data_IF_365677263441
#
_entry.id   IF_365677263441
#
_cell.length_a   1.000
_cell.length_b   1.000
_cell.length_c   1.000
_cell.angle_alpha   90.00
_cell.angle_beta   90.00
_cell.angle_gamma   90.00
#
_symmetry.space_group_name_H-M   'P 1'
#
loop_
_entity.id
_entity.type
_entity.pdbx_description
1 polymer ?
#
# COMPACT_ATOMS: atom_id res chain seq x y z
N UNK A 1 5.08 -6.21 -24.24
CA UNK A 1 5.21 -5.40 -22.66
C UNK A 1 3.73 -5.73 -22.24
N UNK A 2 3.37 -6.58 -21.14
CA UNK A 2 2.24 -6.71 -20.77
C UNK A 2 2.10 -5.36 -19.60
N UNK A 3 0.81 -4.51 -20.34
CA UNK A 3 0.17 -3.69 -19.46
C UNK A 3 -1.05 -4.39 -18.45
N UNK A 4 -1.10 -4.25 -17.11
CA UNK A 4 -2.14 -5.11 -16.26
C UNK A 4 -2.70 -3.28 -16.28
N UNK A 5 -4.08 -3.23 -17.27
CA UNK A 5 -5.01 -1.97 -17.37
C UNK A 5 -5.63 -1.62 -15.88
N UNK A 6 -5.67 -2.45 -14.93
CA UNK A 6 -6.25 -2.17 -13.52
C UNK A 6 -6.07 -2.57 -12.27
N UNK A 7 -7.22 -2.39 -11.24
CA UNK A 7 -6.91 -2.50 -10.25
C UNK A 7 -6.16 -4.29 -10.04
N UNK A 8 -4.93 -4.69 -9.40
CA UNK A 8 -5.00 -6.12 -9.40
C UNK A 8 -6.34 -6.80 -8.41
N UNK A 9 -6.12 -7.90 -8.44
CA UNK A 9 -7.27 -8.90 -7.96
C UNK A 9 -7.35 -8.74 -6.04
N UNK A 10 -8.78 -8.27 -5.73
CA UNK A 10 -8.90 -8.36 -4.09
C UNK A 10 -8.39 -9.25 -3.69
N UNK A 11 -8.35 -10.41 -3.90
CA UNK A 11 -8.23 -11.73 -3.12
C UNK A 11 -7.27 -12.42 -4.11
N UNK A 12 -6.38 -13.69 -3.87
CA UNK A 12 -5.57 -14.50 -4.47
C UNK A 12 -6.28 -15.89 -4.03
N UNK A 13 -6.98 -16.61 -4.72
CA UNK A 13 -7.42 -18.07 -4.47
C UNK A 13 -6.54 -19.07 -3.68
N UNK A 14 -6.58 -19.10 -2.37
CA UNK A 14 -5.42 -19.89 -1.83
C UNK A 14 -4.04 -19.33 -1.02
N UNK A 15 -4.13 -18.11 -1.53
CA UNK A 15 -2.96 -17.09 -0.97
C UNK A 15 -3.20 -15.69 -0.43
N UNK A 16 -2.82 -15.82 0.93
CA UNK A 16 -3.10 -14.74 1.99
C UNK A 16 -2.54 -13.41 1.43
N UNK A 17 -3.19 -12.57 1.13
CA UNK A 17 -1.94 -10.87 0.83
C UNK A 17 -2.60 -10.07 1.91
N UNK A 18 -1.82 -9.88 2.34
CA UNK A 18 -2.15 -7.98 2.86
C UNK A 18 -1.42 -7.31 2.64
N UNK A 19 -2.33 -6.31 2.18
CA UNK A 19 -1.63 -4.60 1.52
C UNK A 19 -0.98 -4.09 3.00
N UNK A 20 -0.35 -3.15 2.65
CA UNK A 20 -0.39 -2.10 3.69
C UNK A 20 -0.07 -0.78 3.14
N UNK A 21 -1.34 0.32 3.36
CA UNK A 21 -1.33 1.13 2.34
C UNK A 21 -1.60 2.45 3.21
N UNK A 22 -0.65 3.46 3.12
CA UNK A 22 -0.60 4.86 3.95
C UNK A 22 -2.15 5.74 3.21
N UNK A 23 -2.44 6.50 4.22
CA UNK A 23 -3.77 7.55 3.77
C UNK A 23 -3.45 8.60 3.10
N UNK A 24 -3.69 8.63 1.76
CA UNK A 24 -3.45 10.13 0.94
C UNK A 24 -2.11 9.26 0.27
N UNK A 25 -1.63 8.17 -0.01
CA UNK A 25 -1.18 7.59 -0.53
C UNK A 25 -1.33 7.31 -2.30
N UNK A 26 -1.28 8.51 -2.89
CA UNK A 26 -1.74 8.14 -4.80
C UNK A 26 -1.01 6.86 -5.33
N UNK A 27 -0.78 5.76 -4.69
CA UNK A 27 -1.00 5.15 -5.22
C UNK A 27 -1.46 4.13 -5.02
N UNK A 28 -2.08 4.00 -3.53
CA UNK A 28 -3.19 2.95 -2.81
C UNK A 28 -4.50 3.36 -2.33
N UNK A 29 -4.12 4.73 -1.96
CA UNK A 29 -5.65 5.80 -1.51
C UNK A 29 -5.79 6.82 -2.85
N UNK A 30 -5.74 6.61 -3.78
CA UNK A 30 -6.31 7.60 -4.61
C UNK A 30 -7.80 7.71 -5.20
N UNK A 31 -8.05 7.97 -3.82
CA UNK A 31 -9.47 8.67 -3.70
C UNK A 31 -9.82 9.82 -3.97
N UNK A 32 -9.35 11.03 -3.26
CA UNK A 32 -9.05 12.58 -3.42
C UNK A 32 -8.00 13.45 -4.28
N UNK A 33 -8.29 14.64 -4.12
CA UNK A 33 -6.91 15.44 -4.78
C UNK A 33 -5.64 14.84 -3.76
N UNK A 34 -5.95 14.83 -2.52
CA UNK A 34 -5.04 14.94 -1.44
C UNK A 34 -4.17 14.06 -1.54
N UNK A 35 -4.50 12.74 -2.82
CA UNK A 35 -3.84 11.69 -3.21
C UNK A 35 -2.65 12.29 -4.22
N UNK A 36 -2.56 13.38 -4.67
CA UNK A 36 -1.30 14.02 -5.17
C UNK A 36 -0.07 14.34 -4.83
N UNK A 37 -0.64 15.47 -3.24
CA UNK A 37 0.06 15.41 -3.00
C UNK A 37 0.79 14.60 -2.10
N UNK A 38 -0.04 13.38 -1.39
CA UNK A 38 0.26 12.27 -0.91
C UNK A 38 1.03 11.57 -1.18
N UNK A 39 0.85 11.15 -2.52
CA UNK A 39 2.21 10.28 -3.20
C UNK A 39 3.42 10.66 -3.02
N UNK A 40 4.01 11.74 -3.21
CA UNK A 40 5.16 12.91 -2.87
C UNK A 40 5.30 12.71 -1.48
N UNK A 41 4.60 12.63 -0.55
CA UNK A 41 4.50 12.62 0.78
C UNK A 41 4.87 11.30 1.57
N UNK A 42 3.61 10.04 1.43
CA UNK A 42 3.16 9.40 1.76
C UNK A 42 4.11 8.14 1.27
N UNK A 43 4.37 7.91 -0.07
CA UNK A 43 5.04 6.92 -0.55
C UNK A 43 6.48 6.70 -0.70
N UNK A 44 7.32 7.88 -0.20
CA UNK A 44 8.74 7.23 0.03
C UNK A 44 8.72 6.87 1.59
N UNK A 45 7.74 6.66 2.30
CA UNK A 45 7.81 6.19 4.04
C UNK A 45 7.91 4.81 3.56
N UNK A 46 7.35 3.94 2.68
CA UNK A 46 7.52 2.36 2.92
C UNK A 46 8.90 2.33 2.73
N UNK A 47 9.79 2.84 2.26
CA UNK A 47 11.11 2.47 2.40
C UNK A 47 12.27 2.92 3.48
N UNK A 48 11.19 4.01 4.02
CA UNK A 48 12.20 4.38 5.40
C UNK A 48 12.54 3.53 6.43
N UNK A 49 13.68 3.94 6.97
CA UNK A 49 14.25 2.81 8.33
C UNK A 49 13.19 2.99 9.47
N UNK A 50 13.13 1.57 9.79
CA UNK A 50 11.88 1.48 10.93
C UNK A 50 10.30 1.94 10.07
N UNK A 51 10.22 2.33 9.67
CA UNK A 51 8.42 2.34 8.57
C UNK A 51 7.66 0.90 8.15
N UNK A 52 7.01 0.98 7.09
CA UNK A 52 6.47 -0.11 6.76
C UNK A 52 7.04 -0.96 5.99
N UNK A 53 7.83 -1.42 5.62
CA UNK A 53 8.53 -2.55 4.86
C UNK A 53 9.55 -3.08 5.80
N UNK A 54 10.23 -1.91 6.42
CA UNK A 54 10.73 -2.78 7.69
C UNK A 54 10.31 -3.26 8.81
N UNK A 55 9.35 -2.98 9.32
CA UNK A 55 7.98 -3.34 10.20
C UNK A 55 7.68 -4.55 9.92
N UNK A 56 6.83 -4.59 8.70
CA UNK A 56 6.43 -5.72 8.14
C UNK A 56 7.36 -7.08 7.61
N UNK A 57 8.31 -6.93 6.97
CA UNK A 57 9.21 -8.07 6.76
C UNK A 57 8.84 -9.20 7.08
N UNK A 58 9.13 -8.99 8.61
CA UNK A 58 8.86 -10.82 9.28
C UNK A 58 7.49 -10.79 9.61
N UNK A 59 6.51 -10.28 9.28
CA UNK A 59 5.14 -11.02 9.20
C UNK A 59 4.81 -11.93 8.55
N UNK A 60 4.13 -12.64 8.94
CA UNK A 60 3.71 -14.04 8.05
C UNK A 60 1.94 -14.07 8.17
N UNK A 61 1.42 -14.10 6.97
CA UNK A 61 -0.08 -14.35 6.86
C UNK A 61 -0.37 -12.85 6.80
N UNK A 62 -2.03 -13.43 7.21
CA UNK A 62 -2.48 -11.81 6.82
C UNK A 62 -3.34 -11.87 5.66
N UNK A 63 -4.66 -11.21 5.49
CA UNK A 63 -5.78 -10.84 4.45
C UNK A 63 -6.24 -9.29 4.91
N UNK A 64 -6.38 -8.65 3.26
CA UNK A 64 -7.31 -7.60 3.16
C UNK A 64 -6.34 -6.47 3.69
N UNK A 65 -6.38 -5.12 3.56
CA UNK A 65 -6.05 -3.87 4.02
C UNK A 65 -5.79 -3.23 5.43
N UNK A 66 -4.07 -2.95 5.70
CA UNK A 66 -3.74 -2.17 7.07
C UNK A 66 -3.49 -1.04 6.62
N UNK A 67 -4.51 0.06 6.53
CA UNK A 67 -4.01 1.18 6.73
C UNK A 67 -3.62 2.07 7.51
N UNK A 68 -2.78 2.75 7.64
CA UNK A 68 -2.00 3.73 8.37
C UNK A 68 -1.84 5.08 7.87
N UNK A 69 -1.98 5.75 9.07
CA UNK A 69 -2.39 7.16 9.41
C UNK A 69 -1.47 8.39 8.20
N UNK A 70 -1.61 8.73 7.35
CA UNK A 70 -0.80 10.16 7.05
C UNK A 70 -0.28 11.03 7.90
N UNK A 71 1.05 11.20 7.53
CA UNK A 71 1.92 12.42 8.44
C UNK A 71 2.29 13.45 8.20
#
# INVERSE_FOLDING_TARGET
MAYSPGTGPEAFPGVPVQRHCIKTDGVCDATSLDSFPGFLQQHPRYFREGEIIASTLAQHGGSGTVWYPAA
#
